data_IF_715404133426
#
_entry.id   IF_715404133426
#
_cell.length_a   1.000
_cell.length_b   1.000
_cell.length_c   1.000
_cell.angle_alpha   90.00
_cell.angle_beta   90.00
_cell.angle_gamma   90.00
#
_symmetry.space_group_name_H-M   'P 1'
#
loop_
_entity.id
_entity.type
_entity.pdbx_description
1 polymer ?
#
# COMPACT_ATOMS: atom_id res chain seq x y z
N UNK A 1 12.70 9.38 3.86
CA UNK A 1 13.41 8.91 2.36
C UNK A 1 13.05 8.98 1.29
N UNK A 2 13.07 8.79 -0.05
CA UNK A 2 12.31 8.83 -1.19
C UNK A 2 12.08 8.21 -2.03
N UNK A 3 11.97 6.75 -0.89
CA UNK A 3 11.04 5.11 -1.18
C UNK A 3 10.16 5.38 -0.23
N UNK A 4 9.14 4.85 -0.44
CA UNK A 4 8.33 4.43 0.12
C UNK A 4 6.44 3.85 -0.72
N UNK A 5 5.26 3.90 0.17
CA UNK A 5 4.04 4.06 -0.55
C UNK A 5 3.44 4.90 -0.01
N UNK A 6 2.44 5.32 -0.84
CA UNK A 6 0.74 5.87 -0.69
C UNK A 6 -0.43 5.47 -1.33
N UNK A 7 -1.37 5.18 0.01
CA UNK A 7 -2.28 4.84 -0.45
C UNK A 7 -3.51 5.85 -0.17
N UNK A 8 -4.66 5.67 -1.03
CA UNK A 8 -5.74 6.48 -1.01
C UNK A 8 -7.17 5.64 -1.86
N UNK A 9 -8.14 5.68 -0.50
CA UNK A 9 -9.51 4.59 -0.58
C UNK A 9 -10.78 5.76 -0.76
N UNK A 10 -11.90 5.48 -1.31
CA UNK A 10 -12.81 6.21 -1.58
C UNK A 10 -14.01 5.02 -1.70
N UNK A 11 -14.75 4.88 -1.23
CA UNK A 11 -16.12 4.19 -1.57
C UNK A 11 -16.83 4.90 -2.79
N UNK A 12 -17.08 4.06 -3.58
CA UNK A 12 -18.14 4.96 -4.87
C UNK A 12 -19.36 3.25 -5.26
N UNK A 13 -20.40 4.14 -4.90
CA UNK A 13 -22.05 3.58 -5.02
C UNK A 13 -22.24 2.18 -3.88
N UNK A 14 -21.07 2.75 -2.59
CA UNK A 14 -21.19 1.23 -2.11
C UNK A 14 -20.15 0.34 -2.19
N UNK A 15 -19.42 0.10 -3.26
CA UNK A 15 -18.07 -0.53 -3.51
C UNK A 15 -16.81 0.32 -2.82
N UNK A 16 -15.92 -0.28 -2.33
CA UNK A 16 -14.71 0.13 -1.66
C UNK A 16 -13.62 -0.02 -2.55
N UNK A 17 -13.03 1.23 -3.49
CA UNK A 17 -11.98 1.20 -3.89
C UNK A 17 -10.12 1.97 -3.41
N UNK A 18 -9.79 0.96 -3.20
CA UNK A 18 -8.35 1.41 -2.76
C UNK A 18 -7.25 1.76 -4.37
N UNK A 19 -6.48 2.67 -4.01
CA UNK A 19 -5.22 2.56 -4.97
C UNK A 19 -4.00 2.64 -3.96
N UNK A 20 -3.00 2.09 -4.47
CA UNK A 20 -1.91 2.16 -3.98
C UNK A 20 -0.69 2.56 -5.03
N UNK A 21 0.30 3.77 -4.61
CA UNK A 21 1.44 3.53 -5.72
C UNK A 21 2.68 3.43 -4.94
N UNK A 22 3.41 2.81 -5.13
CA UNK A 22 4.83 3.09 -4.40
C UNK A 22 6.09 3.61 -5.39
N UNK A 23 6.83 3.75 -4.62
CA UNK A 23 8.44 3.63 -5.58
C UNK A 23 9.40 3.39 -4.33
N UNK A 24 9.74 2.08 -5.04
CA UNK A 24 10.82 0.95 -4.55
C UNK A 24 12.19 1.36 -5.52
N UNK A 25 13.01 0.78 -4.65
CA UNK A 25 14.46 0.84 -5.14
C UNK A 25 14.68 0.27 -6.22
N UNK A 26 15.53 0.68 -6.50
CA UNK A 26 15.88 0.96 -8.01
C UNK A 26 17.27 -0.87 -8.18
N UNK A 27 17.61 -0.66 -9.59
CA UNK A 27 18.51 -1.91 -10.21
C UNK A 27 17.86 -3.24 -9.22
N UNK A 28 18.37 -4.22 -10.38
CA UNK A 28 18.21 -5.46 -10.18
C UNK A 28 18.43 -6.77 -9.25
N UNK A 29 19.29 -6.27 -8.24
CA UNK A 29 19.68 -6.93 -7.10
C UNK A 29 19.03 -6.53 -5.71
N UNK A 30 18.07 -5.61 -6.07
CA UNK A 30 17.37 -5.34 -5.06
C UNK A 30 15.93 -6.06 -5.03
N UNK A 31 15.76 -6.95 -5.49
CA UNK A 31 14.60 -7.72 -6.03
C UNK A 31 14.25 -7.96 -4.08
N UNK A 32 15.07 -8.81 -3.82
CA UNK A 32 14.35 -9.06 -2.15
C UNK A 32 14.55 -7.77 -0.92
N UNK A 33 14.64 -6.94 -1.31
CA UNK A 33 14.52 -5.78 -0.78
C UNK A 33 13.37 -4.79 -1.81
N UNK A 34 12.83 -5.10 -2.83
CA UNK A 34 11.39 -4.24 -3.48
C UNK A 34 10.55 -5.15 -2.56
N UNK A 35 10.25 -6.37 -2.28
CA UNK A 35 9.67 -7.05 -1.85
C UNK A 35 9.64 -7.02 -0.62
N UNK A 36 10.35 -6.63 0.71
CA UNK A 36 10.05 -7.08 1.71
C UNK A 36 9.59 -5.47 1.95
N UNK A 37 10.13 -4.29 1.39
CA UNK A 37 9.58 -2.96 1.28
C UNK A 37 8.07 -2.84 0.51
N UNK A 38 7.52 -3.70 -0.09
CA UNK A 38 6.01 -3.58 -0.41
C UNK A 38 5.56 -4.58 0.37
N UNK A 39 5.57 -5.59 0.82
CA UNK A 39 5.37 -6.12 1.93
C UNK A 39 4.99 -5.73 3.38
N UNK A 40 5.98 -4.63 3.72
CA UNK A 40 5.62 -3.24 4.83
C UNK A 40 4.76 -2.33 4.33
N UNK A 41 4.43 -1.61 3.31
CA UNK A 41 4.09 -1.20 3.03
C UNK A 41 2.23 -1.42 3.10
N UNK A 42 2.34 -2.90 2.44
CA UNK A 42 0.74 -3.47 2.73
C UNK A 42 0.54 -3.55 4.36
N UNK A 43 1.66 -3.69 5.45
CA UNK A 43 1.03 -4.34 6.51
C UNK A 43 1.04 -2.89 7.51
N UNK A 44 1.70 -2.02 7.20
CA UNK A 44 1.85 -0.69 7.89
C UNK A 44 0.66 0.67 7.64
N UNK A 45 -0.06 0.14 6.09
CA UNK A 45 -0.15 1.46 5.85
C UNK A 45 -1.81 1.09 6.49
N UNK A 46 -2.82 2.23 7.04
CA UNK A 46 -4.27 1.46 7.87
C UNK A 46 -4.83 2.71 7.47
N UNK A 47 -6.25 3.05 6.90
CA UNK A 47 -7.03 3.89 6.98
C UNK A 47 -8.20 3.85 8.26
N UNK A 48 -8.26 4.71 8.71
CA UNK A 48 -9.29 5.56 9.88
C UNK A 48 -10.58 5.05 9.19
N UNK A 49 -11.51 4.25 10.45
CA UNK A 49 -12.51 3.58 10.62
C UNK A 49 -12.75 1.36 11.08
N UNK A 50 -13.82 1.84 10.97
CA UNK A 50 -14.22 0.33 11.88
C UNK A 50 -14.12 -1.03 11.12
N UNK A 51 -14.53 -0.47 9.48
CA UNK A 51 -14.50 -1.19 8.17
C UNK A 51 -12.83 -0.84 7.27
N UNK A 52 -12.65 -2.30 6.73
CA UNK A 52 -11.74 -2.36 5.93
C UNK A 52 -10.05 -1.39 5.99
N UNK A 53 -9.34 -1.80 7.48
CA UNK A 53 -8.83 -0.91 8.13
C UNK A 53 -7.23 -0.99 7.08
N UNK A 54 -6.90 -2.26 6.51
CA UNK A 54 -5.59 -2.65 5.88
C UNK A 54 -5.92 -2.06 3.84
N UNK A 55 -4.94 -2.03 3.69
CA UNK A 55 -4.80 -1.79 2.10
C UNK A 55 -5.60 -3.09 1.20
N UNK A 56 -5.90 -4.33 1.65
CA UNK A 56 -6.33 -5.11 1.22
C UNK A 56 -7.68 -5.44 1.64
N UNK A 57 -7.99 -4.76 2.48
CA UNK A 57 -8.97 -5.33 2.67
C UNK A 57 -10.28 -4.09 2.33
N UNK A 58 -11.09 -4.95 0.85
CA UNK A 58 -12.19 -4.01 0.37
C UNK A 58 -13.10 -4.71 0.06
#
# INVERSE_FOLDING_TARGET
GNKGGVSARMNVFGHSICFLNCHLPAHMENTDQRMEDFESILQQQQFEGQAATGVLDH
#
